data_IF_473844928518
#
_entry.id   IF_473844928518
#
_cell.length_a   1.000
_cell.length_b   1.000
_cell.length_c   1.000
_cell.angle_alpha   90.00
_cell.angle_beta   90.00
_cell.angle_gamma   90.00
#
_symmetry.space_group_name_H-M   'P 1'
#
loop_
_entity.id
_entity.type
_entity.pdbx_description
1 polymer ?
#
# COMPACT_ATOMS: atom_id res chain seq x y z
N UNK A 1 -8.29 -29.05 36.13
CA UNK A 1 -7.10 -28.28 34.69
C UNK A 1 -8.03 -27.12 35.52
N UNK A 2 -7.04 -26.20 35.00
CA UNK A 2 -7.11 -24.29 35.23
C UNK A 2 -7.37 -24.05 34.19
N UNK A 3 -8.40 -23.18 33.82
CA UNK A 3 -8.23 -22.53 32.42
C UNK A 3 -7.32 -21.21 32.18
N UNK A 4 -6.48 -21.19 31.45
CA UNK A 4 -5.51 -20.19 31.22
C UNK A 4 -6.42 -19.12 30.78
N UNK A 5 -5.91 -17.99 31.41
CA UNK A 5 -6.55 -16.32 31.01
C UNK A 5 -6.12 -16.14 29.73
N UNK A 6 -7.39 -15.69 28.92
CA UNK A 6 -7.28 -14.87 27.58
C UNK A 6 -5.64 -14.28 27.31
N UNK A 7 -5.21 -14.58 26.38
CA UNK A 7 -4.41 -13.55 26.04
C UNK A 7 -4.93 -12.39 25.60
N UNK A 8 -4.05 -11.63 26.99
CA UNK A 8 -3.99 -9.86 26.98
C UNK A 8 -3.84 -9.56 25.71
N UNK A 9 -5.11 -8.92 25.24
CA UNK A 9 -4.78 -7.86 24.24
C UNK A 9 -4.15 -6.12 24.28
N UNK A 10 -3.00 -6.53 23.72
CA UNK A 10 -2.26 -5.16 24.10
C UNK A 10 -3.17 -3.99 23.42
N UNK A 11 -3.88 -3.31 24.04
CA UNK A 11 -4.48 -1.84 23.58
C UNK A 11 -2.96 -0.93 23.42
N UNK A 12 -2.17 -1.01 22.48
CA UNK A 12 -1.47 0.19 22.21
C UNK A 12 -1.71 1.32 22.67
N UNK A 13 -1.44 1.62 23.59
CA UNK A 13 -1.32 3.11 23.72
C UNK A 13 -0.22 4.35 23.41
N UNK A 14 0.12 3.69 22.35
CA UNK A 14 1.38 4.27 21.85
C UNK A 14 1.41 4.56 20.43
N UNK A 15 1.46 5.88 20.00
CA UNK A 15 1.71 6.35 18.64
C UNK A 15 2.88 5.48 17.79
N UNK A 16 2.63 4.57 16.90
CA UNK A 16 3.65 3.98 15.94
C UNK A 16 3.69 4.35 14.63
N UNK A 17 4.98 4.26 14.35
CA UNK A 17 5.05 4.97 12.69
C UNK A 17 5.83 3.98 12.41
N UNK A 18 5.28 3.54 10.85
CA UNK A 18 5.46 2.95 9.44
C UNK A 18 6.36 3.73 8.66
N UNK A 19 7.72 4.27 8.53
CA UNK A 19 8.51 5.17 7.66
C UNK A 19 7.94 4.17 6.20
N UNK A 20 8.07 4.71 4.49
CA UNK A 20 7.93 3.99 3.95
C UNK A 20 9.65 4.30 3.22
N UNK A 21 9.79 3.53 2.31
CA UNK A 21 11.23 3.89 1.93
C UNK A 21 11.66 4.87 0.86
N UNK A 22 10.02 5.54 0.10
CA UNK A 22 9.97 6.23 -0.51
C UNK A 22 9.85 7.92 0.24
N UNK A 23 10.33 8.28 1.44
CA UNK A 23 10.45 9.37 2.07
C UNK A 23 11.45 10.19 1.86
N UNK A 24 11.80 11.02 1.68
CA UNK A 24 12.95 12.04 1.92
C UNK A 24 13.62 11.74 3.42
N UNK A 25 15.29 11.44 3.12
CA UNK A 25 15.58 11.63 4.18
C UNK A 25 15.22 12.71 5.91
N UNK A 26 14.64 13.30 5.53
CA UNK A 26 14.10 14.84 6.15
C UNK A 26 13.32 15.20 6.62
N UNK A 27 11.88 14.10 6.10
CA UNK A 27 10.73 13.94 6.00
C UNK A 27 10.67 12.58 5.23
N UNK A 28 9.91 11.50 6.06
CA UNK A 28 10.24 10.30 5.42
C UNK A 28 8.28 10.40 5.60
N UNK A 29 8.45 9.61 4.42
CA UNK A 29 6.86 9.17 4.15
C UNK A 29 6.19 8.01 4.71
N UNK A 30 5.25 8.32 5.88
CA UNK A 30 4.89 7.33 6.86
C UNK A 30 3.43 6.95 7.10
N UNK A 31 3.27 5.87 7.40
CA UNK A 31 1.67 5.63 8.01
C UNK A 31 1.70 5.71 9.91
N UNK A 32 1.70 6.52 10.05
CA UNK A 32 1.21 7.32 12.05
C UNK A 32 0.04 6.28 12.52
N UNK A 33 -0.26 5.29 13.23
CA UNK A 33 -1.23 4.56 13.72
C UNK A 33 -1.14 5.55 15.42
N UNK A 34 -2.07 5.26 15.91
CA UNK A 34 -3.03 5.03 17.59
C UNK A 34 -3.80 5.26 17.47
N UNK A 35 -4.51 5.18 18.35
CA UNK A 35 -5.55 4.92 19.41
C UNK A 35 -7.38 5.60 18.62
N UNK A 36 -6.75 6.39 18.35
CA UNK A 36 -7.73 7.57 17.63
C UNK A 36 -7.72 7.44 16.37
N UNK A 37 -7.31 6.47 15.20
CA UNK A 37 -6.89 6.11 13.83
C UNK A 37 -5.51 6.41 13.83
N UNK A 38 -5.48 6.61 11.79
CA UNK A 38 -4.34 6.81 11.53
C UNK A 38 -3.97 7.59 10.42
N UNK A 39 -2.99 8.29 10.43
CA UNK A 39 -2.44 9.41 9.43
C UNK A 39 -1.75 8.70 8.58
N UNK A 40 -2.22 9.04 7.09
CA UNK A 40 -1.00 8.59 5.83
C UNK A 40 -0.74 10.31 5.44
N UNK A 41 0.86 10.04 5.49
CA UNK A 41 1.99 11.32 5.12
C UNK A 41 2.38 11.00 4.31
N UNK A 42 2.52 11.50 3.13
CA UNK A 42 3.34 11.03 1.43
C UNK A 42 3.58 12.31 1.16
N UNK A 43 4.93 12.90 0.92
CA UNK A 43 5.27 13.72 -0.05
C UNK A 43 4.40 13.55 -1.17
N UNK A 44 4.64 14.71 -1.87
CA UNK A 44 4.20 15.54 -3.50
C UNK A 44 2.68 14.20 -3.70
N UNK A 45 1.97 13.56 -2.76
CA UNK A 45 1.16 12.58 -3.07
C UNK A 45 -0.29 13.42 -2.67
N UNK A 46 -0.27 13.77 -0.81
CA UNK A 46 -0.76 14.51 -0.12
C UNK A 46 -0.55 16.04 0.24
N UNK A 47 -1.24 17.06 0.11
CA UNK A 47 -1.02 18.13 0.73
C UNK A 47 -1.70 18.28 1.78
N UNK A 48 -2.21 17.74 2.58
CA UNK A 48 -2.24 17.40 3.92
C UNK A 48 -2.52 15.68 4.10
N UNK A 49 -1.67 15.47 5.55
CA UNK A 49 -1.90 13.64 5.98
C UNK A 49 -3.61 13.54 5.79
N UNK A 50 -3.64 12.34 4.90
CA UNK A 50 -5.08 11.64 4.84
C UNK A 50 -5.46 10.81 6.41
N UNK A 51 -6.20 11.33 6.74
CA UNK A 51 -6.86 10.85 7.72
C UNK A 51 -7.43 9.74 8.06
N UNK A 52 -7.22 8.52 8.27
CA UNK A 52 -8.55 7.12 8.52
C UNK A 52 -8.47 6.72 9.90
N UNK A 53 -9.73 6.10 9.63
CA UNK A 53 -10.30 5.16 11.34
C UNK A 53 -9.89 3.82 11.08
N UNK A 54 -9.14 3.01 12.63
CA UNK A 54 -8.97 2.09 12.45
C UNK A 54 -9.76 0.94 11.56
N UNK A 55 -10.74 1.22 11.73
CA UNK A 55 -12.02 0.40 11.51
C UNK A 55 -12.17 0.52 10.23
N UNK A 56 -11.57 1.53 9.01
CA UNK A 56 -11.59 1.35 7.62
C UNK A 56 -10.41 1.31 7.13
N UNK A 57 -9.73 0.35 7.73
CA UNK A 57 -8.16 -0.01 7.41
C UNK A 57 -7.71 -1.96 7.62
N UNK A 58 -7.52 -2.43 6.77
CA UNK A 58 -6.85 -3.68 7.12
C UNK A 58 -5.61 -3.75 5.92
N UNK A 59 -4.28 -4.05 7.17
CA UNK A 59 -2.97 -3.74 6.78
C UNK A 59 -2.26 -5.20 6.26
N UNK A 60 -1.83 -5.56 5.46
CA UNK A 60 -1.18 -7.12 5.06
C UNK A 60 0.41 -6.70 4.76
N UNK A 61 0.65 -7.80 5.38
CA UNK A 61 2.01 -7.89 4.89
C UNK A 61 2.45 -8.59 3.89
N UNK A 62 3.32 -8.16 2.69
CA UNK A 62 3.50 -9.21 1.38
C UNK A 62 4.72 -9.58 1.53
N UNK A 63 5.19 -10.93 0.89
CA UNK A 63 6.33 -11.99 0.76
C UNK A 63 6.38 -11.89 -0.78
N UNK A 64 7.30 -10.91 -1.13
CA UNK A 64 7.40 -10.71 -2.62
C UNK A 64 7.68 -12.39 -3.63
N UNK A 65 8.02 -13.07 -2.85
CA UNK A 65 8.07 -14.53 -3.37
C UNK A 65 9.24 -14.32 -4.98
N UNK A 66 9.58 -15.49 -4.98
CA UNK A 66 10.20 -15.53 -5.83
C UNK A 66 9.74 -14.90 -7.09
N UNK A 67 10.23 -14.32 -8.07
CA UNK A 67 10.15 -14.13 -9.95
C UNK A 67 10.44 -15.51 -10.77
N UNK A 68 9.13 -15.75 -10.88
CA UNK A 68 8.98 -17.28 -11.84
C UNK A 68 9.55 -17.26 -13.41
N UNK A 69 9.83 -15.66 -14.06
CA UNK A 69 10.39 -15.39 -15.27
C UNK A 69 11.64 -14.80 -15.06
N UNK A 70 12.93 -15.07 -15.82
CA UNK A 70 13.64 -14.41 -15.77
C UNK A 70 14.03 -13.16 -15.92
N UNK A 71 14.18 -11.93 -15.05
CA UNK A 71 14.29 -10.66 -15.66
C UNK A 71 13.12 -9.92 -14.81
N UNK A 72 11.95 -10.92 -14.51
CA UNK A 72 11.40 -10.08 -13.51
C UNK A 72 11.64 -9.87 -12.00
N UNK A 73 11.06 -9.15 -11.50
CA UNK A 73 11.63 -8.71 -9.94
C UNK A 73 9.75 -8.92 -9.19
N UNK A 74 9.44 -10.02 -8.18
CA UNK A 74 9.10 -10.40 -7.38
C UNK A 74 7.35 -10.84 -7.59
N UNK A 75 6.71 -11.83 -7.53
CA UNK A 75 5.67 -12.01 -7.54
C UNK A 75 4.48 -12.16 -6.22
N UNK A 76 3.72 -11.52 -5.83
CA UNK A 76 2.70 -11.71 -4.71
C UNK A 76 1.64 -11.87 -4.63
N UNK A 77 1.68 -13.60 -4.03
CA UNK A 77 0.61 -14.70 -4.46
C UNK A 77 -0.49 -13.96 -3.57
N UNK A 78 -1.44 -13.59 -4.04
CA UNK A 78 -3.06 -14.12 -3.45
C UNK A 78 -3.43 -15.12 -2.72
N UNK A 79 -3.30 -15.40 -1.22
CA UNK A 79 -3.61 -16.88 -0.75
C UNK A 79 -5.23 -17.09 -1.44
N UNK A 80 -5.17 -18.43 -1.22
CA UNK A 80 -6.49 -18.77 -1.66
C UNK A 80 -6.83 -19.26 0.01
N UNK A 81 -8.26 -18.77 0.38
CA UNK A 81 -8.54 -18.87 1.67
C UNK A 81 -9.55 -20.22 1.35
N UNK A 82 -9.36 -21.25 2.10
CA UNK A 82 -9.85 -22.68 2.38
C UNK A 82 -11.12 -22.81 3.60
N UNK A 83 -10.86 -21.64 4.75
CA UNK A 83 -11.86 -21.91 5.47
C UNK A 83 -11.54 -20.20 6.49
N UNK A 84 -12.36 -19.89 7.64
CA UNK A 84 -11.42 -18.60 8.40
C UNK A 84 -10.13 -18.95 8.99
N UNK A 85 -10.01 -19.62 8.97
CA UNK A 85 -8.81 -19.94 9.91
C UNK A 85 -7.94 -20.71 8.80
N UNK A 86 -7.76 -21.16 8.19
CA UNK A 86 -6.65 -21.65 6.97
C UNK A 86 -6.51 -21.27 5.52
N UNK A 87 -5.40 -20.86 4.82
CA UNK A 87 -5.12 -20.53 3.72
C UNK A 87 -3.90 -21.18 3.19
N UNK A 88 -3.96 -21.20 2.03
CA UNK A 88 -2.64 -21.90 0.90
C UNK A 88 -2.54 -21.09 -0.38
N UNK A 89 -0.75 -21.08 -0.77
CA UNK A 89 -0.65 -20.69 -1.87
C UNK A 89 -1.81 -20.66 -2.99
N UNK A 90 -2.24 -19.76 -3.87
CA UNK A 90 -3.75 -20.32 -4.81
C UNK A 90 -2.97 -20.37 -6.31
N UNK A 91 -1.86 -20.87 -6.48
CA UNK A 91 -1.21 -21.23 -7.45
C UNK A 91 -1.30 -22.68 -8.43
N UNK A 92 -2.81 -22.85 -7.69
CA UNK A 92 -3.11 -24.37 -8.62
C UNK A 92 -4.24 -24.16 -9.94
N UNK A 93 -4.67 -22.57 -10.73
CA UNK A 93 -5.26 -22.65 -11.47
C UNK A 93 -5.99 -21.34 -11.52
N UNK A 94 -5.53 -20.73 -12.82
CA UNK A 94 -6.15 -19.38 -12.83
C UNK A 94 -5.76 -17.89 -12.06
N UNK A 95 -4.36 -17.50 -12.01
CA UNK A 95 -3.63 -16.74 -11.01
C UNK A 95 -4.43 -15.52 -11.13
N UNK A 96 -3.94 -14.75 -9.40
CA UNK A 96 -4.49 -13.95 -9.17
C UNK A 96 -3.03 -13.43 -8.07
N UNK A 97 -2.11 -12.27 -8.93
CA UNK A 97 -1.04 -11.72 -8.43
C UNK A 97 -1.77 -10.30 -7.79
N UNK A 98 -0.74 -9.78 -6.65
CA UNK A 98 -1.46 -8.31 -6.14
C UNK A 98 -0.83 -7.26 -7.18
N UNK A 99 0.60 -7.97 -7.45
CA UNK A 99 1.60 -6.84 -7.88
C UNK A 99 2.79 -7.86 -8.67
N UNK A 100 3.24 -7.71 -9.75
CA UNK A 100 3.93 -8.08 -10.77
C UNK A 100 5.12 -6.70 -11.47
N UNK A 101 6.26 -7.28 -11.28
CA UNK A 101 7.24 -5.84 -12.23
C UNK A 101 6.79 -5.60 -13.34
N UNK A 102 6.34 -6.27 -14.25
CA UNK A 102 5.67 -6.32 -15.64
C UNK A 102 4.44 -5.66 -15.69
N UNK A 103 3.71 -6.13 -15.06
CA UNK A 103 1.93 -5.97 -14.88
C UNK A 103 2.00 -5.03 -14.17
N UNK A 104 2.59 -4.76 -13.00
CA UNK A 104 2.07 -3.39 -11.90
C UNK A 104 1.32 -4.22 -10.70
N UNK A 105 0.62 -3.35 -10.52
CA UNK A 105 -0.50 -3.63 -9.48
C UNK A 105 -2.05 -3.27 -9.93
N UNK A 106 -3.30 -3.74 -9.52
CA UNK A 106 -4.05 -3.00 -9.44
C UNK A 106 -4.33 -2.11 -8.27
N UNK A 107 -3.72 -2.29 -7.74
CA UNK A 107 -3.74 -1.31 -6.48
C UNK A 107 -2.91 -0.10 -6.78
N UNK A 108 -3.22 0.91 -6.10
CA UNK A 108 -2.28 2.48 -5.72
C UNK A 108 -0.87 2.21 -5.05
N UNK A 109 -0.31 2.12 -6.31
CA UNK A 109 1.81 1.93 -5.36
C UNK A 109 2.00 3.45 -5.16
N UNK A 110 2.51 3.32 -3.75
CA UNK A 110 3.46 4.23 -3.43
C UNK A 110 4.87 4.12 -3.53
N UNK A 111 5.73 5.01 -3.89
CA UNK A 111 7.11 4.75 -4.21
C UNK A 111 7.64 4.17 -5.88
N UNK A 112 8.38 3.61 -5.73
CA UNK A 112 9.04 2.98 -6.83
C UNK A 112 8.53 2.17 -7.17
N UNK A 113 7.96 2.20 -8.66
CA UNK A 113 7.00 1.04 -9.38
C UNK A 113 8.21 -0.07 -10.24
N UNK A 114 9.02 0.16 -10.17
CA UNK A 114 10.47 -1.15 -10.62
C UNK A 114 11.09 -1.85 -9.58
N UNK A 115 10.13 -1.36 -7.84
CA UNK A 115 10.49 -2.25 -6.86
C UNK A 115 9.58 -2.80 -6.23
N UNK A 116 9.92 -4.45 -5.81
CA UNK A 116 8.43 -5.00 -5.21
C UNK A 116 7.95 -3.93 -3.67
N UNK A 117 6.84 -3.99 -3.61
CA UNK A 117 6.10 -3.36 -2.38
C UNK A 117 6.05 -4.71 -1.13
N UNK A 118 6.35 -3.93 0.12
CA UNK A 118 6.40 -4.85 1.02
C UNK A 118 5.60 -5.18 1.98
N UNK A 119 4.14 -4.43 2.01
CA UNK A 119 3.26 -4.16 2.53
C UNK A 119 1.70 -3.61 1.86
N UNK A 120 0.30 -3.41 1.76
CA UNK A 120 -0.62 -3.46 1.51
C UNK A 120 -1.35 -2.66 2.51
N UNK A 121 -2.18 -1.24 2.36
CA UNK A 121 -2.88 -1.17 2.79
C UNK A 121 -4.54 -1.09 2.40
N UNK A 122 -5.42 -1.85 3.11
CA UNK A 122 -6.45 -2.15 2.29
C UNK A 122 -7.65 -1.82 3.13
N UNK A 123 -8.30 -0.62 1.89
CA UNK A 123 -9.89 -0.24 2.78
C UNK A 123 -11.15 -0.95 2.62
N UNK A 124 -11.75 -1.19 3.37
CA UNK A 124 -12.76 -1.51 3.93
C UNK A 124 -13.91 -1.00 3.26
N UNK A 125 -13.83 0.56 2.57
CA UNK A 125 -14.18 0.82 1.10
C UNK A 125 -13.74 1.41 0.75
N UNK A 126 -13.44 1.55 -0.79
CA UNK A 126 -12.90 2.29 -1.57
C UNK A 126 -12.63 3.69 -1.19
N UNK A 127 -11.39 4.74 -1.08
CA UNK A 127 -11.67 6.40 -0.67
C UNK A 127 -12.39 7.20 -2.14
N UNK A 128 -13.25 7.57 -1.84
CA UNK A 128 -14.05 8.52 -2.96
C UNK A 128 -13.75 9.94 -3.66
N UNK A 129 -13.44 9.58 -4.18
CA UNK A 129 -13.35 11.43 -4.71
C UNK A 129 -13.85 12.65 -3.74
N UNK A 130 -14.45 12.34 -2.98
CA UNK A 130 -15.05 13.40 -2.09
C UNK A 130 -13.97 13.45 -0.22
N UNK A 131 -13.30 12.25 -0.09
CA UNK A 131 -12.20 12.28 0.80
C UNK A 131 -10.99 12.87 0.10
N UNK A 132 -10.75 12.02 -1.51
CA UNK A 132 -9.48 12.27 -1.83
C UNK A 132 -9.12 14.07 -1.60
N UNK A 133 -10.14 14.15 -3.09
CA UNK A 133 -9.80 15.61 -3.55
C UNK A 133 -9.80 16.88 -2.48
N UNK A 134 -10.16 17.08 -1.12
CA UNK A 134 -9.59 17.94 -0.23
C UNK A 134 -8.19 17.41 0.18
N UNK A 135 -7.51 16.32 0.20
CA UNK A 135 -6.10 16.05 1.11
C UNK A 135 -5.24 15.79 0.21
N UNK A 136 -5.34 15.03 -1.19
CA UNK A 136 -4.43 15.05 -1.87
C UNK A 136 -3.86 16.11 -3.27
N UNK A 137 -2.93 16.27 -3.76
CA UNK A 137 -2.01 16.99 -4.83
C UNK A 137 -2.93 16.80 -5.81
N UNK A 138 -3.45 18.21 -6.53
CA UNK A 138 -4.34 18.36 -7.50
C UNK A 138 -3.88 17.37 -9.15
N UNK A 139 -2.49 17.31 -9.27
CA UNK A 139 -1.60 16.66 -9.81
C UNK A 139 -1.73 15.33 -9.82
N UNK A 140 -1.65 14.34 -8.26
CA UNK A 140 -1.63 13.26 -8.19
C UNK A 140 -3.46 12.62 -8.07
N UNK A 141 -4.51 13.51 -7.55
CA UNK A 141 -5.65 13.36 -8.20
C UNK A 141 -6.21 13.29 -9.27
N UNK A 142 -5.31 14.15 -10.87
CA UNK A 142 -5.80 14.14 -11.99
C UNK A 142 -5.23 12.69 -12.45
N UNK A 143 -4.11 12.32 -12.29
CA UNK A 143 -3.29 11.02 -12.59
C UNK A 143 -4.39 9.82 -11.94
N UNK A 144 -4.45 9.91 -10.94
CA UNK A 144 -5.46 8.93 -10.47
C UNK A 144 -7.15 8.78 -11.80
N UNK A 145 -7.51 10.09 -11.07
CA UNK A 145 -8.87 9.80 -11.95
C UNK A 145 -8.94 9.77 -13.86
N UNK A 146 -7.64 9.77 -14.39
CA UNK A 146 -7.23 9.60 -15.62
C UNK A 146 -7.10 8.43 -15.50
N UNK A 147 -7.17 7.17 -14.97
CA UNK A 147 -6.96 6.08 -15.10
C UNK A 147 -8.15 5.10 -14.52
N UNK A 148 -8.95 6.06 -14.49
CA UNK A 148 -10.66 5.35 -13.85
C UNK A 148 -11.42 5.60 -14.86
N UNK A 149 -11.62 4.20 -15.16
CA UNK A 149 -12.59 4.21 -16.39
C UNK A 149 -13.99 4.90 -16.91
N UNK A 150 -14.45 5.74 -15.63
CA UNK A 150 -15.47 6.67 -15.56
C UNK A 150 -15.06 8.53 -14.98
N UNK A 151 -13.62 8.40 -14.84
CA UNK A 151 -12.96 9.76 -15.33
C UNK A 151 -12.83 9.83 -13.07
N UNK A 152 -14.12 8.86 -12.28
CA UNK A 152 -13.73 9.06 -11.12
C UNK A 152 -13.24 8.04 -10.19
N UNK A 153 -12.33 8.75 -9.29
CA UNK A 153 -11.28 7.96 -8.92
C UNK A 153 -12.04 7.09 -7.53
N UNK A 154 -11.00 5.68 -7.70
CA UNK A 154 -12.27 5.00 -6.24
C UNK A 154 -10.62 4.16 -6.30
N UNK A 155 -10.15 4.70 -4.95
CA UNK A 155 -8.95 3.75 -4.34
C UNK A 155 -9.48 2.58 -3.51
N UNK A 156 -9.33 1.45 -3.93
CA UNK A 156 -9.45 -0.16 -2.99
C UNK A 156 -8.49 0.02 -1.76
N UNK A 157 -7.13 0.50 -2.60
CA UNK A 157 -6.23 -0.59 -1.45
C UNK A 157 -4.68 0.36 -1.70
N UNK A 158 -3.69 0.46 -1.29
CA UNK A 158 -2.19 1.59 -1.62
C UNK A 158 -1.26 0.20 -1.25
N UNK A 159 -0.16 -0.46 -2.12
CA UNK A 159 0.54 -1.02 -1.93
C UNK A 159 2.00 -0.03 -1.01
N UNK A 160 2.54 -0.14 -0.50
CA UNK A 160 4.43 0.72 -0.28
C UNK A 160 5.30 -0.33 0.32
N UNK A 161 6.27 0.38 0.06
CA UNK A 161 7.76 -0.40 1.03
C UNK A 161 7.79 -0.03 1.83
N UNK A 162 8.11 -1.10 2.93
CA UNK A 162 8.20 0.01 4.53
C UNK A 162 9.75 -0.23 4.63
N UNK A 163 10.56 0.34 5.38
CA UNK A 163 11.79 1.05 5.37
C UNK A 163 11.66 -0.24 6.44
N UNK A 164 11.32 -0.53 7.04
CA UNK A 164 11.74 -1.76 7.96
C UNK A 164 10.69 -2.61 7.93
N UNK A 165 10.48 -3.51 7.60
CA UNK A 165 9.64 -4.72 7.60
C UNK A 165 9.10 -5.23 8.41
N UNK A 166 9.97 -6.06 9.56
CA UNK A 166 9.45 -7.31 10.34
C UNK A 166 9.37 -6.09 11.60
N UNK A 167 9.34 -4.82 11.90
CA UNK A 167 8.97 -3.63 12.94
C UNK A 167 7.27 -2.91 12.11
N UNK A 168 7.10 -3.40 11.19
CA UNK A 168 5.69 -2.48 10.29
C UNK A 168 4.83 -4.01 10.88
N UNK A 169 5.49 -5.21 10.44
CA UNK A 169 4.40 -6.30 10.99
C UNK A 169 3.99 -5.93 12.27
N UNK A 170 5.28 -6.02 13.03
CA UNK A 170 5.10 -6.42 14.64
C UNK A 170 4.14 -4.87 15.24
N UNK A 171 3.92 -3.67 14.10
CA UNK A 171 3.16 -2.93 14.44
C UNK A 171 1.56 -3.12 14.14
N UNK A 172 1.69 -4.03 12.90
CA UNK A 172 0.01 -3.72 12.31
C UNK A 172 -0.60 -5.20 13.48
N UNK A 173 0.73 -5.85 13.82
CA UNK A 173 -0.40 -7.03 14.92
C UNK A 173 -0.74 -6.51 16.35
N UNK A 174 0.00 -5.31 16.68
CA UNK A 174 -0.34 -5.05 18.00
C UNK A 174 -1.52 -4.16 17.89
N UNK A 175 -2.08 -3.35 16.79
CA UNK A 175 -3.28 -2.83 16.46
C UNK A 175 -3.95 -3.98 15.89
N UNK A 176 -4.11 -5.01 16.09
CA UNK A 176 -4.88 -6.34 15.32
C UNK A 176 -5.41 -5.60 13.74
N UNK A 177 -4.52 -5.20 13.38
CA UNK A 177 -4.92 -4.74 11.85
C UNK A 177 -4.60 -5.65 10.66
N UNK A 178 -3.38 -6.04 11.08
CA UNK A 178 -2.65 -7.31 10.23
C UNK A 178 -3.65 -8.65 9.88
N UNK A 179 -3.90 -8.64 8.36
CA UNK A 179 -4.52 -9.28 7.62
C UNK A 179 -3.48 -10.22 7.18
N UNK A 180 -3.84 -12.04 6.99
CA UNK A 180 -3.20 -12.38 5.46
C UNK A 180 -4.11 -12.05 4.48
N UNK A 181 -3.62 -11.58 3.07
CA UNK A 181 -3.67 -11.03 1.88
C UNK A 181 -4.52 -12.67 1.13
N UNK A 182 -5.96 -12.52 1.36
CA UNK A 182 -6.27 -13.66 0.63
C UNK A 182 -7.62 -13.26 -0.27
N UNK A 183 -8.27 -14.08 -1.52
CA UNK A 183 -9.68 -13.73 -2.31
C UNK A 183 -10.42 -12.90 -1.53
N UNK A 184 -10.81 -13.02 0.04
CA UNK A 184 -11.64 -11.95 0.82
C UNK A 184 -11.59 -10.63 0.74
N UNK A 185 -9.86 -10.14 1.28
CA UNK A 185 -9.23 -8.94 1.24
C UNK A 185 -9.10 -8.49 -0.34
N UNK A 186 -8.71 -8.99 -1.37
CA UNK A 186 -8.53 -8.95 -2.30
C UNK A 186 -9.22 -9.63 -3.56
N UNK A 187 -10.66 -9.17 -3.70
CA UNK A 187 -11.34 -10.29 -4.57
C UNK A 187 -11.14 -9.87 -6.23
N UNK A 188 -11.41 -10.83 -7.03
CA UNK A 188 -11.00 -10.74 -8.20
C UNK A 188 -11.25 -9.59 -9.38
N UNK A 189 -12.38 -9.08 -8.69
CA UNK A 189 -12.64 -8.10 -9.17
C UNK A 189 -11.84 -7.25 -8.97
N UNK A 190 -11.00 -6.68 -7.90
CA UNK A 190 -10.04 -5.69 -7.44
C UNK A 190 -8.71 -6.25 -8.23
N UNK A 191 -8.77 -7.40 -8.84
CA UNK A 191 -7.10 -7.76 -9.36
C UNK A 191 -7.50 -7.66 -10.78
N UNK A 192 -7.52 -7.08 -11.32
CA UNK A 192 -8.78 -6.72 -13.11
C UNK A 192 -7.50 -6.28 -13.91
N UNK A 193 -7.42 -7.85 -14.32
CA UNK A 193 -6.34 -7.94 -15.39
C UNK A 193 -5.30 -7.05 -15.61
N UNK A 194 -4.08 -7.21 -15.58
CA UNK A 194 -2.91 -6.89 -16.01
C UNK A 194 -2.58 -6.76 -17.59
N UNK A 195 -3.08 -5.39 -18.08
CA UNK A 195 -2.91 -5.67 -19.36
C UNK A 195 -1.68 -6.24 -20.26
N UNK A 196 -1.60 -6.48 -20.72
CA UNK A 196 0.19 -7.43 -21.26
C UNK A 196 0.36 -6.16 -22.32
N UNK A 197 -0.29 -5.02 -22.85
CA UNK A 197 0.09 -4.09 -23.46
C UNK A 197 0.51 -2.96 -22.74
N UNK A 198 0.03 -2.60 -21.65
CA UNK A 198 0.32 -1.30 -21.53
C UNK A 198 1.02 -1.39 -20.11
N UNK A 199 1.95 -0.99 -19.86
CA UNK A 199 2.34 -0.41 -18.32
C UNK A 199 1.48 0.28 -17.35
N UNK A 200 1.08 -0.25 -16.27
CA UNK A 200 0.17 -0.66 -15.12
C UNK A 200 0.00 0.86 -15.03
N UNK A 201 1.38 1.05 -14.36
CA UNK A 201 1.16 2.73 -13.33
C UNK A 201 2.09 4.14 -14.12
N UNK A 202 1.08 5.23 -14.11
CA UNK A 202 1.99 6.50 -14.43
C UNK A 202 3.02 6.81 -12.62
N UNK A 203 4.10 6.77 -12.77
CA UNK A 203 4.84 6.99 -11.87
C UNK A 203 4.12 8.32 -11.33
N UNK A 204 3.96 8.34 -10.10
CA UNK A 204 3.80 9.77 -9.48
C UNK A 204 4.73 10.16 -9.09
N UNK A 205 5.95 10.12 -9.35
CA UNK A 205 7.63 10.34 -8.15
C UNK A 205 7.26 11.65 -7.53
N UNK A 206 6.94 12.04 -6.74
CA UNK A 206 7.37 13.11 -6.30
C UNK A 206 8.74 13.77 -6.72
N UNK A 207 8.33 15.46 -7.55
CA UNK A 207 9.26 15.95 -8.05
C UNK A 207 10.53 15.44 -7.54
N UNK A 208 11.66 14.80 -8.19
CA UNK A 208 13.11 15.22 -8.34
C UNK A 208 13.18 16.24 -8.29
N UNK A 209 14.00 16.86 -7.30
CA UNK A 209 14.53 18.05 -7.04
C UNK A 209 15.22 18.96 -8.47
N UNK A 210 14.83 19.49 -9.11
CA UNK A 210 16.07 20.24 -10.59
C UNK A 210 17.04 20.68 -9.38
N UNK A 211 18.18 19.88 -9.29
CA UNK A 211 19.23 20.94 -9.00
C UNK A 211 19.21 22.02 -10.30
N UNK A 212 18.56 22.86 -9.91
CA UNK A 212 19.13 24.12 -10.57
C UNK A 212 19.86 25.27 -9.76
N UNK A 213 21.46 24.29 -10.23
CA UNK A 213 22.63 25.17 -9.50
C UNK A 213 22.58 26.49 -10.89
N UNK A 214 22.32 27.61 -10.29
CA UNK A 214 22.54 28.63 -10.81
C UNK A 214 24.05 29.37 -10.06
N UNK A 215 24.76 29.57 -11.40
CA UNK A 215 25.95 29.79 -10.58
C UNK A 215 25.40 31.36 -10.19
N UNK A 216 26.67 31.60 -9.08
CA UNK A 216 26.29 33.18 -8.83
C UNK A 216 27.00 33.92 -9.95
N UNK A 217 26.17 35.27 -9.44
CA UNK A 217 27.02 36.51 -10.11
C UNK A 217 28.40 36.86 -10.10
N UNK A 218 29.18 36.21 -10.97
CA UNK A 218 30.38 36.78 -10.84
C UNK A 218 31.05 38.16 -10.60
N UNK A 219 31.52 39.01 -9.66
CA UNK A 219 32.14 40.06 -9.27
C UNK A 219 33.54 40.42 -9.75
#
# INVERSE_FOLDING_TARGET
MPSAPPPAGSNPTRTLTITFESGRRLAPDALRINPAGATLEVDGYFREPLKLTLGQLHLGMIDPGPAKTKGEKGRFVILKRLSATSVVPQEQGIEGWLWTSIGGSALTLLGDEDAAPTGAILFTKPLTPEQLKPTMEPKAFAALAARSPLGVPAIPGILFRAAEPAKAETAFRAYGLLRPLTDREVPPTMRRSLPTDRPADPTIQAPASRSSSVAPPGF
#
